data_IF_472773854988
#
_entry.id   IF_472773854988
#
_cell.length_a   1.000
_cell.length_b   1.000
_cell.length_c   1.000
_cell.angle_alpha   90.00
_cell.angle_beta   90.00
_cell.angle_gamma   90.00
#
_symmetry.space_group_name_H-M   'P 1'
#
loop_
_entity.id
_entity.type
_entity.pdbx_description
1 polymer ?
#
# COMPACT_ATOMS: atom_id res chain seq x y z
N UNK A 1 32.31 2.29 -79.10
CA UNK A 1 32.34 1.75 -78.12
C UNK A 1 31.21 0.99 -77.29
N UNK A 2 30.53 -0.05 -77.71
CA UNK A 2 29.62 -0.60 -77.30
C UNK A 2 29.45 -1.51 -75.53
N UNK A 3 29.12 -0.78 -74.39
CA UNK A 3 29.60 -1.42 -73.73
C UNK A 3 28.62 -2.74 -73.40
N UNK A 4 29.20 -3.94 -73.64
CA UNK A 4 27.81 -5.03 -73.74
C UNK A 4 27.01 -4.85 -72.40
N UNK A 5 25.87 -5.50 -72.98
CA UNK A 5 24.47 -5.17 -72.63
C UNK A 5 24.23 -5.64 -70.77
N UNK A 6 25.20 -7.03 -70.66
CA UNK A 6 25.43 -8.07 -70.21
C UNK A 6 26.00 -7.15 -68.29
N UNK A 7 27.81 -6.45 -68.74
CA UNK A 7 28.14 -5.35 -67.93
C UNK A 7 26.54 -4.45 -67.17
N UNK A 8 25.72 -3.70 -67.63
CA UNK A 8 24.53 -3.19 -67.33
C UNK A 8 24.07 -4.06 -66.23
N UNK A 9 23.54 -4.67 -66.87
CA UNK A 9 22.60 -5.88 -65.87
C UNK A 9 23.23 -6.26 -64.72
N UNK A 10 24.71 -6.67 -64.68
CA UNK A 10 25.37 -7.01 -63.70
C UNK A 10 25.29 -5.59 -62.33
N UNK A 11 25.70 -4.73 -63.21
CA UNK A 11 25.92 -3.24 -62.27
C UNK A 11 24.22 -2.88 -61.67
N UNK A 12 23.48 -3.26 -62.15
CA UNK A 12 22.11 -3.14 -61.69
C UNK A 12 21.87 -4.18 -60.71
N UNK A 13 22.24 -5.05 -60.94
CA UNK A 13 22.18 -6.21 -60.06
C UNK A 13 22.58 -6.05 -58.52
N UNK A 14 23.71 -5.74 -58.96
CA UNK A 14 24.37 -5.55 -57.60
C UNK A 14 24.06 -4.48 -57.09
N UNK A 15 24.00 -3.12 -57.51
CA UNK A 15 23.20 -2.01 -57.04
C UNK A 15 21.62 -2.07 -56.43
N UNK A 16 21.09 -3.06 -56.57
CA UNK A 16 19.70 -3.28 -56.18
C UNK A 16 19.85 -4.61 -54.61
N UNK A 17 21.08 -5.47 -55.18
CA UNK A 17 21.63 -6.00 -53.52
C UNK A 17 22.39 -5.05 -52.88
N UNK A 18 22.81 -4.05 -52.69
CA UNK A 18 22.99 -3.17 -51.86
C UNK A 18 22.48 -2.34 -51.55
N UNK A 19 21.18 -1.92 -52.07
CA UNK A 19 19.64 -1.21 -51.78
C UNK A 19 19.36 -2.31 -50.41
N UNK A 20 19.19 -3.43 -50.56
CA UNK A 20 18.77 -3.86 -50.33
C UNK A 20 19.00 -4.57 -48.46
N UNK A 21 20.60 -4.65 -48.65
CA UNK A 21 21.51 -4.41 -47.57
C UNK A 21 21.34 -3.87 -46.57
N UNK A 22 21.12 -1.68 -47.51
CA UNK A 22 21.25 -0.57 -46.62
C UNK A 22 19.82 -0.90 -45.91
N UNK A 23 18.55 -0.93 -46.89
CA UNK A 23 17.46 -1.10 -45.92
C UNK A 23 17.04 -2.14 -44.46
N UNK A 24 18.01 -3.49 -45.11
CA UNK A 24 17.99 -4.26 -43.51
C UNK A 24 18.87 -3.86 -42.63
N UNK A 25 19.80 -3.44 -43.04
CA UNK A 25 21.36 -2.59 -42.19
C UNK A 25 20.19 -1.48 -40.92
N UNK A 26 19.48 -0.38 -41.74
CA UNK A 26 18.62 0.56 -41.17
C UNK A 26 17.70 0.09 -40.36
N UNK A 27 17.08 -1.14 -40.69
CA UNK A 27 15.62 -1.75 -40.07
C UNK A 27 16.35 -2.40 -39.02
N UNK A 28 17.34 -3.29 -38.75
CA UNK A 28 18.18 -3.72 -37.99
C UNK A 28 18.46 -2.64 -36.60
N UNK A 29 19.13 -1.55 -37.15
CA UNK A 29 19.45 -0.28 -36.61
C UNK A 29 18.44 0.28 -35.74
N UNK A 30 17.21 0.36 -36.55
CA UNK A 30 15.87 1.08 -35.95
C UNK A 30 15.16 0.24 -34.81
N UNK A 31 15.19 -0.95 -34.65
CA UNK A 31 14.50 -2.06 -34.02
C UNK A 31 15.48 -2.23 -32.66
N UNK A 32 16.52 -2.34 -32.75
CA UNK A 32 17.95 -2.15 -31.44
C UNK A 32 17.60 -0.87 -30.55
N UNK A 33 17.82 0.34 -31.22
CA UNK A 33 17.58 1.62 -30.95
C UNK A 33 16.12 1.73 -29.77
N UNK A 34 14.80 1.01 -30.47
CA UNK A 34 13.53 1.01 -29.88
C UNK A 34 13.41 -0.07 -28.54
N UNK A 35 14.15 -1.05 -29.04
CA UNK A 35 14.77 -1.99 -27.41
C UNK A 35 14.88 -1.81 -26.18
N UNK A 36 16.02 -0.47 -26.83
CA UNK A 36 16.70 -0.21 -25.34
C UNK A 36 15.85 1.05 -24.91
N UNK A 37 15.20 1.93 -25.79
CA UNK A 37 15.00 2.95 -25.13
C UNK A 37 13.31 2.65 -24.22
N UNK A 38 12.80 1.90 -24.43
CA UNK A 38 11.73 0.85 -23.98
C UNK A 38 12.48 0.17 -22.86
N UNK A 39 13.20 -0.39 -22.79
CA UNK A 39 13.82 -1.13 -21.25
C UNK A 39 14.01 0.06 -20.54
N UNK A 40 14.66 0.93 -20.91
CA UNK A 40 15.27 1.86 -20.24
C UNK A 40 13.99 2.91 -19.11
N UNK A 41 13.15 3.08 -20.15
CA UNK A 41 12.17 3.91 -19.91
C UNK A 41 11.28 2.67 -18.72
N UNK A 42 11.30 1.15 -19.27
CA UNK A 42 10.27 0.28 -18.42
C UNK A 42 11.56 0.18 -17.02
N UNK A 43 12.64 0.21 -16.87
CA UNK A 43 13.08 0.09 -15.52
C UNK A 43 13.41 1.76 -14.70
N UNK A 44 13.06 2.44 -15.53
CA UNK A 44 12.89 4.08 -14.45
C UNK A 44 11.46 3.60 -14.31
N UNK A 45 10.75 3.35 -14.61
CA UNK A 45 9.19 3.43 -14.68
C UNK A 45 8.77 2.12 -13.36
N UNK A 46 9.66 1.22 -12.93
CA UNK A 46 9.85 0.11 -12.31
C UNK A 46 10.44 0.77 -10.91
N UNK A 47 11.25 1.32 -10.95
CA UNK A 47 12.06 2.27 -10.11
C UNK A 47 11.26 3.11 -9.63
N UNK A 48 10.62 3.69 -9.96
CA UNK A 48 9.46 4.67 -9.52
C UNK A 48 8.08 3.89 -8.65
N UNK A 49 7.96 3.23 -9.51
CA UNK A 49 6.82 2.83 -8.72
C UNK A 49 7.04 1.40 -7.54
N UNK A 50 8.66 1.24 -7.49
CA UNK A 50 8.83 0.32 -6.50
C UNK A 50 9.51 1.46 -5.48
N UNK A 51 9.51 3.20 -5.12
CA UNK A 51 10.00 3.75 -4.43
C UNK A 51 8.18 4.12 -3.93
N UNK A 52 7.34 4.73 -4.93
CA UNK A 52 5.95 4.80 -4.34
C UNK A 52 5.46 3.98 -3.46
N UNK A 53 5.59 2.70 -3.55
CA UNK A 53 4.97 1.19 -3.00
C UNK A 53 5.79 1.77 -1.67
N UNK A 54 6.86 1.45 -1.96
CA UNK A 54 8.03 1.65 -0.51
C UNK A 54 7.30 3.12 0.48
N UNK A 55 7.38 3.89 -0.05
CA UNK A 55 6.55 5.47 0.41
C UNK A 55 5.18 5.16 1.33
N UNK A 56 4.47 4.85 0.35
CA UNK A 56 3.30 4.29 0.75
C UNK A 56 3.17 3.72 2.09
N UNK A 57 3.97 2.27 1.85
CA UNK A 57 4.21 1.31 3.40
C UNK A 57 4.18 2.31 4.18
N UNK A 58 5.69 2.88 3.67
CA UNK A 58 6.26 3.74 5.31
C UNK A 58 4.78 4.66 5.96
N UNK A 59 3.97 5.46 4.71
CA UNK A 59 3.26 6.08 5.58
C UNK A 59 2.11 5.22 6.24
N UNK A 60 1.41 4.15 5.98
CA UNK A 60 0.40 3.45 6.29
C UNK A 60 1.38 3.07 7.68
N UNK A 61 2.36 2.48 7.65
CA UNK A 61 3.46 1.94 9.08
C UNK A 61 3.41 3.54 10.01
N UNK A 62 3.64 4.09 9.59
CA UNK A 62 3.82 5.60 10.59
C UNK A 62 2.74 5.71 10.93
N UNK A 63 1.06 5.56 10.24
CA UNK A 63 0.18 6.29 11.10
C UNK A 63 -0.33 4.77 11.91
N UNK A 64 -0.34 3.66 11.65
CA UNK A 64 -0.48 2.43 12.49
C UNK A 64 0.59 2.77 13.88
N UNK A 65 1.77 3.10 13.92
CA UNK A 65 2.21 3.45 15.33
C UNK A 65 1.70 4.40 15.74
N UNK A 66 1.51 5.88 15.10
CA UNK A 66 1.12 6.47 15.36
C UNK A 66 -0.39 6.24 16.55
N UNK A 67 -0.80 5.75 15.96
CA UNK A 67 -1.97 4.69 16.53
C UNK A 67 -2.01 4.12 18.02
N UNK A 68 -1.09 3.43 17.81
CA UNK A 68 -0.70 2.88 19.20
C UNK A 68 -0.22 3.78 20.38
N UNK A 69 0.99 4.62 19.65
CA UNK A 69 1.77 5.86 20.72
C UNK A 69 0.30 6.87 20.80
N UNK A 70 -0.46 7.43 20.39
CA UNK A 70 -1.31 8.17 20.66
C UNK A 70 -1.42 8.77 22.25
N UNK A 71 -1.59 7.59 22.89
CA UNK A 71 -1.77 7.96 24.77
C UNK A 71 -0.58 8.71 25.11
N UNK A 72 0.18 8.59 24.38
CA UNK A 72 1.34 9.10 25.08
C UNK A 72 1.67 10.76 24.27
N UNK A 73 1.07 11.20 23.14
CA UNK A 73 1.19 12.40 22.55
C UNK A 73 0.91 13.30 23.64
N UNK A 74 1.80 14.85 22.99
CA UNK A 74 0.48 15.90 23.77
C UNK A 74 -0.29 16.29 23.15
N UNK A 75 -1.36 16.69 24.59
CA UNK A 75 -2.91 16.77 24.11
C UNK A 75 -3.90 15.80 24.37
N UNK A 76 -3.37 14.64 24.09
CA UNK A 76 -4.22 13.43 24.11
C UNK A 76 -4.74 13.79 25.41
N UNK A 77 -5.80 13.45 25.67
CA UNK A 77 -7.29 13.90 26.54
C UNK A 77 -7.14 13.34 27.83
N UNK A 78 -6.77 11.85 27.87
CA UNK A 78 -6.93 10.81 29.21
C UNK A 78 -5.44 10.35 29.30
N UNK A 79 -5.36 9.43 30.47
CA UNK A 79 -3.85 9.31 31.44
C UNK A 79 -4.01 7.85 30.53
N UNK A 80 -2.82 7.53 29.94
CA UNK A 80 -2.14 6.16 29.11
C UNK A 80 -2.46 5.27 29.76
N UNK A 81 -2.61 5.44 31.00
CA UNK A 81 -2.24 4.34 31.86
C UNK A 81 -3.95 3.56 32.24
N UNK A 82 -4.88 4.36 32.08
CA UNK A 82 -6.43 4.08 31.82
C UNK A 82 -6.89 3.63 30.48
N UNK A 83 -5.52 3.90 29.25
CA UNK A 83 -6.17 3.12 27.97
C UNK A 83 -5.00 1.92 28.28
N UNK A 84 -6.82 0.93 27.45
CA UNK A 84 -6.49 -0.21 26.62
C UNK A 84 -6.79 -0.27 25.06
N UNK A 85 -5.54 -0.29 24.43
CA UNK A 85 -5.68 -0.69 22.86
C UNK A 85 -6.12 -2.01 22.60
N UNK A 86 -6.85 -1.21 21.33
CA UNK A 86 -7.77 -3.10 20.66
C UNK A 86 -7.26 -2.73 19.60
N UNK A 87 -6.99 -1.70 18.75
CA UNK A 87 -6.76 -1.63 17.05
C UNK A 87 -8.33 -1.80 16.55
N UNK A 88 -8.42 -2.45 15.03
CA UNK A 88 -9.45 -2.67 14.80
C UNK A 88 -10.27 -3.40 15.55
N UNK A 89 -11.72 -2.76 15.20
CA UNK A 89 -11.82 -1.48 14.41
C UNK A 89 -12.27 -0.62 15.30
N UNK A 90 -11.89 -0.38 16.94
CA UNK A 90 -11.64 0.75 17.34
C UNK A 90 -10.78 0.61 18.05
N UNK A 91 -9.82 1.98 18.06
CA UNK A 91 -8.42 2.11 18.34
C UNK A 91 -7.71 1.78 20.14
N UNK A 92 -9.22 2.30 20.78
CA UNK A 92 -8.70 2.55 22.37
C UNK A 92 -10.28 1.87 23.03
N UNK A 93 -10.22 1.24 24.17
CA UNK A 93 -11.39 1.30 25.46
C UNK A 93 -10.41 2.40 26.29
N UNK A 94 -10.87 3.66 26.89
CA UNK A 94 -10.48 4.49 28.25
C UNK A 94 -11.67 4.07 29.38
N UNK A 95 -10.78 3.58 30.48
CA UNK A 95 -11.38 3.66 31.65
C UNK A 95 -11.19 4.78 32.27
N UNK A 96 -12.22 5.78 31.97
CA UNK A 96 -11.52 7.01 33.57
C UNK A 96 -11.79 6.87 34.52
N UNK A 97 -11.13 7.10 35.61
CA UNK A 97 -10.84 7.04 36.45
C UNK A 97 -10.57 5.22 37.37
N UNK A 98 -9.91 4.76 36.15
CA UNK A 98 -9.41 3.07 36.84
C UNK A 98 -8.36 3.15 37.52
N UNK A 99 -7.24 4.31 37.67
CA UNK A 99 -6.10 4.54 38.48
C UNK A 99 -6.80 4.87 39.50
N UNK A 100 -7.96 5.46 39.55
CA UNK A 100 -8.78 6.11 41.13
C UNK A 100 -9.62 4.83 41.71
N UNK A 101 -9.54 3.97 41.18
CA UNK A 101 -10.69 2.48 41.92
C UNK A 101 -12.13 3.36 41.41
N UNK A 102 -12.45 4.58 40.84
CA UNK A 102 -13.68 5.10 40.51
C UNK A 102 -13.58 5.38 39.13
N UNK A 103 -14.43 4.15 38.07
CA UNK A 103 -14.64 4.63 36.91
C UNK A 103 -15.83 5.39 37.02
N UNK A 104 -15.55 6.71 35.99
CA UNK A 104 -16.65 7.71 35.84
C UNK A 104 -17.50 7.12 34.43
N UNK A 105 -16.40 6.95 33.42
CA UNK A 105 -17.04 6.68 32.38
C UNK A 105 -16.31 5.81 31.74
N UNK A 106 -16.80 4.93 30.57
CA UNK A 106 -15.58 4.26 29.59
C UNK A 106 -15.82 5.07 28.33
N UNK A 107 -14.93 5.14 27.47
CA UNK A 107 -14.66 5.76 26.13
C UNK A 107 -14.52 4.51 25.50
N UNK A 108 -15.24 5.12 24.04
CA UNK A 108 -14.52 4.16 23.20
C UNK A 108 -13.65 4.86 21.75
N UNK A 109 -12.73 5.53 21.87
CA UNK A 109 -11.55 6.37 21.36
C UNK A 109 -10.85 5.37 19.67
N UNK A 110 -11.29 6.39 18.76
CA UNK A 110 -10.69 6.03 17.10
C UNK A 110 -9.57 7.16 17.15
N UNK A 111 -8.40 6.32 16.95
CA UNK A 111 -7.08 7.57 16.76
C UNK A 111 -7.08 7.90 14.86
N UNK A 112 -7.22 9.13 14.57
CA UNK A 112 -7.33 9.53 13.07
C UNK A 112 -6.26 10.70 13.27
N UNK A 113 -5.15 10.25 12.01
CA UNK A 113 -4.44 11.47 12.17
C UNK A 113 -5.11 13.17 11.02
N UNK A 114 -4.73 13.88 11.36
CA UNK A 114 -5.02 14.88 10.50
C UNK A 114 -6.32 14.83 9.67
N UNK A 115 -6.47 15.44 8.66
CA UNK A 115 -8.43 15.03 8.12
C UNK A 115 -8.72 13.28 7.84
N UNK A 116 -8.05 12.26 8.30
CA UNK A 116 -8.56 11.20 7.81
C UNK A 116 -10.28 11.12 8.54
N UNK A 117 -10.79 10.80 7.72
CA UNK A 117 -12.64 10.30 8.23
C UNK A 117 -12.55 9.16 8.62
N UNK A 118 -13.41 8.96 9.56
CA UNK A 118 -14.12 7.63 10.07
C UNK A 118 -14.30 6.57 8.57
N UNK A 119 -13.86 5.33 8.99
CA UNK A 119 -14.31 4.37 8.01
C UNK A 119 -15.90 4.33 7.88
N UNK A 120 -16.61 3.48 7.40
CA UNK A 120 -18.13 3.03 7.33
C UNK A 120 -18.06 1.77 8.35
N UNK A 121 -17.48 1.06 8.50
CA UNK A 121 -17.55 0.52 9.81
C UNK A 121 -17.64 1.38 11.26
N UNK A 122 -16.27 2.23 11.26
CA UNK A 122 -16.21 2.67 12.35
C UNK A 122 -17.43 3.88 12.75
N UNK A 123 -18.00 3.87 11.49
CA UNK A 123 -19.65 5.23 11.60
C UNK A 123 -20.45 4.16 12.40
N UNK A 124 -20.68 3.11 11.53
CA UNK A 124 -21.31 2.04 12.22
C UNK A 124 -21.53 1.92 13.59
N UNK A 125 -20.51 1.29 14.05
CA UNK A 125 -19.70 1.15 15.51
C UNK A 125 -19.95 2.10 16.50
N UNK A 126 -19.34 3.47 16.00
CA UNK A 126 -20.29 4.86 16.31
C UNK A 126 -21.96 4.97 16.79
N UNK A 127 -22.24 4.69 15.59
CA UNK A 127 -24.16 4.97 15.90
C UNK A 127 -23.79 3.39 16.89
N UNK A 128 -23.68 2.78 17.00
CA UNK A 128 -24.15 1.58 17.72
C UNK A 128 -23.64 1.91 19.20
N UNK A 129 -22.67 2.75 19.10
CA UNK A 129 -22.17 3.43 20.87
C UNK A 129 -23.24 4.46 21.33
N UNK A 130 -23.29 5.75 19.81
CA UNK A 130 -24.43 6.35 20.43
C UNK A 130 -25.49 6.34 20.69
N UNK A 131 -26.36 5.24 20.16
CA UNK A 131 -27.74 4.76 20.20
C UNK A 131 -27.59 3.91 21.95
N UNK A 132 -26.46 3.59 22.22
CA UNK A 132 -26.89 3.10 23.65
C UNK A 132 -27.00 1.47 23.88
N UNK A 133 -26.12 0.80 22.60
CA UNK A 133 -26.63 -0.20 22.15
C UNK A 133 -25.47 -1.26 23.02
N UNK A 134 -24.85 -0.68 23.84
CA UNK A 134 -23.46 -1.27 24.40
C UNK A 134 -24.34 -2.08 25.48
N UNK A 135 -23.62 -3.30 25.50
CA UNK A 135 -23.78 -4.80 26.52
C UNK A 135 -22.68 -5.09 27.60
N UNK A 136 -22.78 -5.32 28.66
CA UNK A 136 -22.07 -6.48 29.59
C UNK A 136 -22.37 -7.63 29.28
N UNK A 137 -21.74 -8.43 29.05
CA UNK A 137 -21.97 -9.84 28.67
C UNK A 137 -21.24 -10.71 29.94
N UNK A 138 -21.47 -11.30 30.51
CA UNK A 138 -20.62 -12.12 31.60
C UNK A 138 -20.20 -14.45 31.12
N UNK A 139 -19.42 -14.09 30.32
CA UNK A 139 -19.32 -15.77 29.67
C UNK A 139 -18.65 -16.32 30.88
N UNK A 140 -18.88 -17.75 31.44
CA UNK A 140 -18.10 -18.60 31.86
C UNK A 140 -17.96 -19.82 31.90
N UNK A 141 -16.39 -19.86 31.61
CA UNK A 141 -16.66 -21.52 30.74
C UNK A 141 -15.86 -22.30 32.22
N UNK A 142 -16.39 -23.21 31.86
CA UNK A 142 -16.06 -24.42 33.16
C UNK A 142 -15.18 -25.37 32.32
N UNK A 143 -14.15 -25.41 33.16
CA UNK A 143 -12.83 -26.57 32.79
C UNK A 143 -12.49 -27.52 33.50
N UNK A 144 -13.72 -28.18 34.31
CA UNK A 144 -13.92 -29.53 34.48
C UNK A 144 -14.55 -30.61 33.36
N UNK A 145 -13.23 -31.26 32.75
CA UNK A 145 -13.46 -32.18 31.59
C UNK A 145 -12.44 -33.07 32.67
N UNK A 146 -13.18 -34.64 32.81
CA UNK A 146 -12.68 -35.95 32.97
C UNK A 146 -11.81 -36.10 33.54
N UNK A 147 -11.52 -36.23 34.74
CA UNK A 147 -10.20 -37.22 35.30
C UNK A 147 -10.98 -38.59 35.91
N UNK A 148 -11.62 -39.10 34.50
CA UNK A 148 -11.38 -40.73 34.32
C UNK A 148 -10.56 -41.57 34.30
N UNK A 149 -9.52 -42.04 35.07
CA UNK A 149 -9.04 -42.94 35.19
C UNK A 149 -8.45 -43.51 36.49
#
# INVERSE_FOLDING_TARGET
MIVPDYLILVALFVFVVFLIILVQSAYRRGQKTGEYKKETEWQEKLTKLRREIADKQRAGIKGKISEIFAPYLPNFPFKSSECKFIGDPVDYIVFEGLDEEDIKQIHFVEIKTDKSKLTNKEKRIKDIIDSGKIKWFLYRFNTESETKC
#
